data_IF_791147865359
#
_entry.id   IF_791147865359
#
_cell.length_a   1.000
_cell.length_b   1.000
_cell.length_c   1.000
_cell.angle_alpha   90.00
_cell.angle_beta   90.00
_cell.angle_gamma   90.00
#
_symmetry.space_group_name_H-M   'P 1'
#
loop_
_entity.id
_entity.type
_entity.pdbx_description
1 polymer ?
#
# COMPACT_ATOMS: atom_id res chain seq x y z
N UNK A 1 -0.01 19.63 27.73
CA UNK A 1 0.15 19.40 25.84
C UNK A 1 -0.46 18.04 26.08
N UNK A 2 -1.68 17.90 24.94
CA UNK A 2 -2.48 16.68 24.79
C UNK A 2 -1.70 16.03 23.11
N UNK A 3 -1.33 14.90 23.34
CA UNK A 3 -0.95 14.51 22.47
C UNK A 3 -1.83 14.16 21.19
N UNK A 4 -1.65 14.85 20.08
CA UNK A 4 -2.76 14.82 18.63
C UNK A 4 -2.58 13.90 18.23
N UNK A 5 -1.45 12.42 18.25
CA UNK A 5 -1.63 10.85 18.23
C UNK A 5 -2.58 10.60 19.23
N UNK A 6 -2.55 10.25 20.63
CA UNK A 6 -3.52 10.01 21.34
C UNK A 6 -4.83 9.84 20.76
N UNK A 7 -5.17 10.96 19.82
CA UNK A 7 -6.58 11.68 19.66
C UNK A 7 -6.96 11.18 18.45
N UNK A 8 -6.20 10.75 17.38
CA UNK A 8 -5.89 9.84 16.43
C UNK A 8 -6.25 8.88 16.14
N UNK A 9 -5.60 7.83 17.46
CA UNK A 9 -5.49 6.75 17.66
C UNK A 9 -7.02 6.29 18.24
N UNK A 10 -7.58 7.26 19.04
CA UNK A 10 -8.68 7.17 19.52
C UNK A 10 -9.93 6.70 18.90
N UNK A 11 -9.92 7.75 17.96
CA UNK A 11 -10.92 8.15 17.11
C UNK A 11 -10.85 6.80 16.12
N UNK A 12 -9.84 6.71 15.35
CA UNK A 12 -9.79 5.37 14.81
C UNK A 12 -10.31 3.90 15.14
N UNK A 13 -9.62 3.97 16.71
CA UNK A 13 -10.31 2.70 17.68
C UNK A 13 -11.37 2.97 17.65
N UNK A 14 -12.24 4.12 17.67
CA UNK A 14 -13.82 4.00 17.98
C UNK A 14 -14.85 4.12 16.88
N UNK A 15 -14.14 4.40 15.57
CA UNK A 15 -14.92 4.44 14.55
C UNK A 15 -14.94 3.13 13.92
N UNK A 16 -13.58 1.77 14.05
CA UNK A 16 -13.64 0.74 14.03
C UNK A 16 -14.25 -0.58 15.02
N UNK A 17 -14.83 0.48 16.43
CA UNK A 17 -15.60 -0.32 17.10
C UNK A 17 -16.70 -0.05 16.75
N UNK A 18 -17.26 1.12 16.55
CA UNK A 18 -18.90 1.17 15.79
C UNK A 18 -18.92 0.42 14.52
N UNK A 19 -18.15 0.39 13.54
CA UNK A 19 -18.38 -0.78 12.54
C UNK A 19 -18.02 -1.98 12.58
N UNK A 20 -17.74 -2.55 13.79
CA UNK A 20 -17.94 -3.79 14.46
C UNK A 20 -19.36 -4.03 15.16
N UNK A 21 -19.76 -3.04 15.63
CA UNK A 21 -21.10 -2.82 16.22
C UNK A 21 -21.87 -2.94 15.27
N UNK A 22 -21.80 -2.50 14.04
CA UNK A 22 -22.83 -1.98 13.02
C UNK A 22 -23.17 -3.27 12.14
N UNK A 23 -22.19 -4.35 12.26
CA UNK A 23 -22.25 -6.24 11.83
C UNK A 23 -23.80 -6.71 12.01
N UNK A 24 -24.41 -6.13 12.58
CA UNK A 24 -25.88 -6.63 13.42
C UNK A 24 -27.22 -6.45 13.07
N UNK A 25 -26.87 -5.11 12.35
CA UNK A 25 -28.29 -5.01 11.57
C UNK A 25 -28.10 -3.69 10.34
N UNK A 26 -28.36 -4.09 9.24
CA UNK A 26 -28.94 -2.97 8.44
C UNK A 26 -27.53 -2.10 7.76
N UNK A 27 -27.87 -2.58 6.13
CA UNK A 27 -26.70 -2.15 5.53
C UNK A 27 -27.12 -0.26 5.06
N UNK A 28 -26.45 0.23 6.25
CA UNK A 28 -26.86 2.26 5.94
C UNK A 28 -25.97 2.74 4.84
N UNK A 29 -26.34 3.19 3.73
CA UNK A 29 -25.97 3.76 2.72
C UNK A 29 -24.87 5.16 3.30
N UNK A 30 -25.22 5.46 4.19
CA UNK A 30 -23.54 6.20 5.12
C UNK A 30 -22.52 5.75 5.38
N UNK A 31 -22.57 4.44 5.49
CA UNK A 31 -21.45 3.99 6.35
C UNK A 31 -20.71 3.42 4.63
N UNK A 32 -21.10 3.27 3.37
CA UNK A 32 -20.39 3.10 2.34
C UNK A 32 -19.96 4.51 1.64
N UNK A 33 -20.77 5.74 1.62
CA UNK A 33 -19.91 7.06 1.53
C UNK A 33 -18.89 7.56 2.46
N UNK A 34 -18.88 6.75 3.94
CA UNK A 34 -17.90 7.33 4.44
C UNK A 34 -16.40 6.54 4.25
N UNK A 35 -16.71 5.10 3.70
CA UNK A 35 -15.84 4.31 3.25
C UNK A 35 -14.86 5.06 1.94
N UNK A 36 -16.22 5.12 1.31
CA UNK A 36 -15.77 5.82 0.09
C UNK A 36 -14.75 7.12 0.03
N UNK A 37 -14.92 8.13 0.44
CA UNK A 37 -14.65 9.05 0.67
C UNK A 37 -12.89 8.61 1.67
N UNK A 38 -13.00 8.12 2.63
CA UNK A 38 -11.68 7.73 3.26
C UNK A 38 -10.72 7.14 2.08
N UNK A 39 -11.21 6.61 1.32
CA UNK A 39 -10.18 5.82 -0.21
C UNK A 39 -10.06 6.93 -0.72
N UNK A 40 -10.85 7.73 -1.11
CA UNK A 40 -10.86 8.88 -1.83
C UNK A 40 -9.36 9.32 -1.70
N UNK A 41 -9.49 9.83 -0.22
CA UNK A 41 -8.43 10.95 0.74
C UNK A 41 -7.28 10.22 0.49
N UNK A 42 -7.44 8.72 0.99
CA UNK A 42 -6.17 8.26 0.73
C UNK A 42 -5.43 8.08 -1.02
N UNK A 43 -6.34 7.63 -1.85
CA UNK A 43 -5.51 7.96 -3.02
C UNK A 43 -5.20 8.99 -3.55
N UNK A 44 -5.70 10.36 -3.06
CA UNK A 44 -5.11 11.92 -3.39
C UNK A 44 -4.13 12.55 -2.80
N UNK A 45 -3.61 11.35 -1.34
CA UNK A 45 -2.70 11.63 -0.40
C UNK A 45 -1.83 11.03 -1.47
N UNK A 46 -1.54 9.77 -2.03
CA UNK A 46 -1.02 8.81 -2.74
C UNK A 46 -1.02 9.79 -3.87
N UNK A 47 -1.83 9.91 -4.70
CA UNK A 47 -1.29 10.58 -6.14
C UNK A 47 -0.21 12.19 -5.53
N UNK A 48 -0.98 12.58 -4.49
CA UNK A 48 0.06 13.73 -4.54
C UNK A 48 1.46 13.57 -3.89
N UNK A 49 1.85 12.86 -3.48
CA UNK A 49 3.29 12.40 -2.77
C UNK A 49 3.65 11.28 -4.71
N UNK A 50 2.94 10.93 -5.35
CA UNK A 50 3.89 10.15 -6.17
C UNK A 50 3.99 12.14 -7.42
N UNK A 51 3.24 12.93 -7.37
CA UNK A 51 3.20 13.90 -8.04
C UNK A 51 4.80 14.60 -7.93
N UNK A 52 4.89 14.44 -6.65
CA UNK A 52 6.49 15.03 -6.37
C UNK A 52 7.80 14.27 -6.14
N UNK A 53 7.71 12.96 -6.72
CA UNK A 53 8.08 12.02 -6.87
C UNK A 53 8.74 12.00 -8.09
N UNK A 54 7.39 11.71 -8.52
CA UNK A 54 7.85 11.35 -10.51
C UNK A 54 8.28 12.70 -11.44
N UNK A 55 8.71 12.36 -12.33
CA UNK A 55 9.12 13.72 -13.71
C UNK A 55 7.58 13.62 -14.40
N UNK A 56 6.87 14.70 -15.09
CA UNK A 56 5.57 14.47 -15.85
C UNK A 56 5.56 13.42 -17.06
N UNK A 57 7.35 12.85 -17.69
CA UNK A 57 7.21 11.90 -18.30
C UNK A 57 6.88 10.55 -17.56
N UNK A 58 7.49 10.60 -16.80
CA UNK A 58 7.04 8.99 -15.66
C UNK A 58 5.72 8.71 -15.46
N UNK A 59 5.21 10.18 -15.32
CA UNK A 59 3.75 9.80 -14.71
C UNK A 59 2.57 9.14 -16.24
N UNK A 60 3.04 9.97 -17.30
CA UNK A 60 2.62 10.28 -18.55
C UNK A 60 2.83 8.29 -18.75
N UNK A 61 3.63 7.85 -18.70
CA UNK A 61 3.87 6.41 -18.99
C UNK A 61 3.35 5.27 -17.85
N UNK A 62 3.38 5.48 -16.41
CA UNK A 62 2.76 5.05 -15.37
C UNK A 62 0.99 4.55 -16.22
N UNK A 63 0.79 6.27 -16.29
CA UNK A 63 -0.81 6.23 -16.89
C UNK A 63 -0.77 5.23 -18.43
N UNK A 64 -0.39 5.55 -19.11
CA UNK A 64 -0.26 4.75 -20.43
C UNK A 64 -0.04 3.36 -20.26
N UNK A 65 1.01 2.95 -19.40
CA UNK A 65 0.84 1.47 -18.76
C UNK A 65 -0.74 1.06 -17.88
N UNK A 66 -1.24 1.70 -16.75
CA UNK A 66 -2.42 1.37 -16.36
C UNK A 66 -3.38 1.06 -17.18
N UNK A 67 -3.42 1.73 -18.83
CA UNK A 67 -4.68 1.36 -19.40
C UNK A 67 -4.39 -0.13 -20.17
N UNK A 68 -3.16 -0.67 -20.19
CA UNK A 68 -3.06 -2.20 -21.13
C UNK A 68 -2.88 -2.83 -19.73
N UNK A 69 -2.08 -2.92 -18.35
CA UNK A 69 -1.52 -3.32 -17.31
C UNK A 69 -2.05 -2.74 -15.73
N UNK A 70 -3.17 -2.37 -15.23
CA UNK A 70 -3.23 -1.74 -14.02
C UNK A 70 -2.47 -2.30 -13.02
N UNK A 71 -2.73 -3.71 -12.90
CA UNK A 71 -1.92 -4.75 -11.56
C UNK A 71 -0.37 -4.05 -12.07
N UNK A 72 0.53 -4.22 -12.86
CA UNK A 72 1.78 -3.47 -13.13
C UNK A 72 2.06 -2.30 -13.04
N UNK A 73 0.95 -1.01 -13.36
CA UNK A 73 1.21 0.24 -12.67
C UNK A 73 0.94 0.39 -10.97
N UNK A 74 0.28 -0.36 -10.62
CA UNK A 74 0.33 -0.45 -9.12
C UNK A 74 1.63 -0.79 -8.60
N UNK A 75 2.17 -2.26 -8.99
CA UNK A 75 3.34 -2.14 -8.64
C UNK A 75 4.41 -1.56 -8.38
N UNK A 76 4.62 -0.97 -9.07
CA UNK A 76 5.35 0.33 -9.72
C UNK A 76 5.45 1.32 -8.76
N UNK A 77 3.74 2.06 -8.75
CA UNK A 77 3.42 3.06 -7.78
C UNK A 77 4.13 2.83 -6.07
N UNK A 78 3.32 1.32 -5.79
CA UNK A 78 3.65 0.98 -4.18
C UNK A 78 5.50 0.83 -4.34
N UNK A 79 6.05 0.51 -5.10
CA UNK A 79 7.47 0.19 -4.74
C UNK A 79 8.16 1.69 -4.77
N UNK A 80 7.75 2.73 -5.68
CA UNK A 80 8.30 4.03 -5.53
C UNK A 80 7.91 4.86 -4.35
N UNK A 81 6.63 4.24 -3.83
CA UNK A 81 5.95 5.12 -2.49
C UNK A 81 6.56 4.46 -1.55
N UNK A 82 6.66 3.18 -1.35
CA UNK A 82 7.82 2.41 -0.23
C UNK A 82 9.55 3.14 -0.24
N UNK A 83 9.87 3.01 -1.58
CA UNK A 83 11.61 3.71 -1.42
C UNK A 83 11.34 5.60 -1.09
N UNK A 84 10.22 5.84 -1.65
CA UNK A 84 10.12 7.70 -1.22
C UNK A 84 10.12 7.33 0.56
N UNK A 85 8.97 6.49 0.88
CA UNK A 85 9.20 6.50 2.78
C UNK A 85 10.22 5.87 3.12
N UNK A 86 11.07 5.24 2.40
CA UNK A 86 12.52 4.78 3.09
C UNK A 86 13.32 5.98 3.12
N UNK A 87 13.63 6.64 2.20
CA UNK A 87 14.08 8.01 2.17
C UNK A 87 15.45 7.97 0.76
N UNK A 88 15.01 6.66 -0.12
CA UNK A 88 16.13 6.23 -0.81
C UNK A 88 15.78 7.17 -2.52
N UNK A 89 14.25 7.91 -2.21
CA UNK A 89 14.85 8.52 -3.76
C UNK A 89 14.42 9.83 -3.44
N UNK A 90 15.89 10.45 -3.51
CA UNK A 90 16.12 12.14 -3.00
C UNK A 90 16.28 12.63 -4.40
N UNK A 91 15.88 11.98 -5.54
CA UNK A 91 15.48 12.44 -7.15
C UNK A 91 14.35 12.38 -7.40
N UNK A 92 14.10 13.40 -8.68
CA UNK A 92 12.43 12.98 -9.27
C UNK A 92 12.66 11.97 -10.19
N UNK A 93 11.95 10.60 -10.19
CA UNK A 93 11.95 9.93 -10.59
C UNK A 93 12.10 9.91 -12.59
N UNK A 94 12.52 9.38 -13.01
CA UNK A 94 12.35 9.52 -14.88
C UNK A 94 11.84 8.65 -15.12
N UNK A 95 11.45 8.65 -16.53
CA UNK A 95 10.83 7.48 -17.24
C UNK A 95 11.80 6.30 -17.41
N UNK A 96 13.49 6.68 -17.63
CA UNK A 96 14.27 5.47 -17.81
C UNK A 96 14.34 4.76 -16.37
N UNK A 97 14.13 5.05 -15.23
CA UNK A 97 14.53 4.79 -14.00
C UNK A 97 13.47 3.79 -13.38
N UNK A 98 11.67 4.55 -14.12
CA UNK A 98 10.81 3.51 -14.32
C UNK A 98 10.72 2.39 -15.15
N UNK A 99 11.31 2.66 -16.36
CA UNK A 99 11.03 0.99 -17.05
C UNK A 99 12.30 0.51 -16.60
N UNK A 100 13.19 0.33 -15.72
CA UNK A 100 14.36 -0.43 -14.89
C UNK A 100 13.60 -1.10 -13.87
N UNK A 101 12.75 -0.48 -12.76
CA UNK A 101 12.24 -0.67 -11.88
C UNK A 101 10.67 -1.94 -12.42
N UNK A 102 10.34 -1.58 -13.28
CA UNK A 102 9.26 -2.41 -14.25
C UNK A 102 9.77 -3.47 -14.70
N UNK A 103 11.10 -3.27 -15.13
CA UNK A 103 11.67 -4.90 -15.44
C UNK A 103 11.91 -5.32 -14.50
N UNK A 104 12.57 -5.13 -13.28
CA UNK A 104 12.75 -5.70 -12.39
C UNK A 104 11.41 -6.53 -11.50
N UNK A 105 10.36 -5.93 -11.29
CA UNK A 105 9.41 -5.98 -10.60
C UNK A 105 9.12 -7.06 -12.03
N UNK A 106 9.07 -7.19 -13.44
CA UNK A 106 8.63 -8.58 -14.49
C UNK A 106 9.21 -9.63 -14.34
N UNK A 107 10.95 -9.55 -13.58
CA UNK A 107 12.01 -10.42 -13.35
C UNK A 107 11.41 -11.02 -12.02
N UNK A 108 11.44 -10.34 -11.02
CA UNK A 108 10.82 -10.62 -9.86
C UNK A 108 9.37 -11.87 -9.54
N UNK A 109 8.79 -11.04 -10.18
CA UNK A 109 7.80 -11.83 -9.92
C UNK A 109 7.34 -13.13 -11.23
N UNK A 110 8.28 -13.34 -12.10
CA UNK A 110 8.38 -14.59 -12.25
C UNK A 110 9.13 -15.84 -11.36
N UNK A 111 10.22 -15.35 -10.37
CA UNK A 111 10.82 -15.81 -9.95
C UNK A 111 9.83 -16.08 -8.24
N UNK A 112 8.89 -16.85 -8.04
CA UNK A 112 7.99 -17.05 -7.41
C UNK A 112 8.69 -17.94 -6.21
N UNK A 113 9.08 -16.62 -5.08
CA UNK A 113 9.73 -17.22 -3.94
C UNK A 113 8.94 -18.53 -2.67
N UNK A 114 9.45 -20.17 -3.43
CA UNK A 114 9.02 -20.74 -2.89
C UNK A 114 9.11 -20.52 -1.17
N UNK A 115 8.49 -20.32 -0.27
CA UNK A 115 8.81 -20.03 0.96
C UNK A 115 8.61 -21.63 1.69
N UNK A 116 9.07 -22.44 1.88
CA UNK A 116 9.21 -23.67 2.42
C UNK A 116 9.32 -23.89 3.88
N UNK A 117 8.36 -23.86 4.51
CA UNK A 117 8.30 -23.42 6.09
C UNK A 117 8.71 -25.29 6.68
N UNK A 118 10.06 -24.85 7.28
CA UNK A 118 10.01 -26.15 8.05
C UNK A 118 9.83 -26.07 9.56
N UNK A 119 8.31 -26.65 9.73
CA UNK A 119 8.23 -26.54 11.55
C UNK A 119 9.37 -27.21 11.77
N UNK A 120 10.03 -27.11 12.72
CA UNK A 120 10.80 -27.91 13.74
C UNK A 120 10.03 -28.61 14.73
N UNK A 121 10.08 -29.82 14.62
CA UNK A 121 9.16 -30.20 15.76
C UNK A 121 10.24 -29.97 16.84
N UNK A 122 9.40 -29.61 18.22
CA UNK A 122 9.87 -29.53 19.33
C UNK A 122 10.42 -30.99 19.77
N UNK A 123 11.76 -30.90 19.83
CA UNK A 123 12.45 -32.32 20.66
C UNK A 123 12.47 -31.88 22.25
N UNK A 124 11.02 -31.69 22.60
CA UNK A 124 11.48 -31.61 24.39
C UNK A 124 9.85 -31.68 24.71
N UNK A 125 10.22 -33.02 25.71
CA UNK A 125 9.49 -33.93 26.51
C UNK A 125 9.45 -35.22 26.19
N UNK A 126 10.25 -36.16 27.22
CA UNK A 126 10.06 -37.48 27.30
C UNK A 126 11.50 -37.79 27.82
N UNK A 127 12.02 -37.61 29.25
CA UNK A 127 13.16 -37.96 29.73
C UNK A 127 12.66 -37.66 31.56
N UNK A 128 11.52 -38.32 31.73
CA UNK A 128 11.35 -38.76 33.19
C UNK A 128 10.21 -39.16 33.42
#
# INVERSE_FOLDING_TARGET
MADPELDAIRQRRMQELMAQQSMGSQQNPDQQKAQDEAKREADERRQMMLTQILTSEARARVARIALVKPDKARGVEDVILRAAQYGQITEKVSEEKLIQLLEQINTQTTKQTKVTIQRRRNVLEDDD
#
